data_IF_540632280639
#
_entry.id   IF_540632280639
#
_cell.length_a   1.000
_cell.length_b   1.000
_cell.length_c   1.000
_cell.angle_alpha   90.00
_cell.angle_beta   90.00
_cell.angle_gamma   90.00
#
_symmetry.space_group_name_H-M   'P 1'
#
loop_
_entity.id
_entity.type
_entity.pdbx_description
1 polymer ?
#
# COMPACT_ATOMS: atom_id res chain seq x y z
N UNK A 1 18.34 13.78 21.70
CA UNK A 1 17.34 13.67 20.71
C UNK A 1 18.53 13.46 18.97
N UNK A 2 19.95 14.44 19.02
CA UNK A 2 20.84 14.25 18.16
C UNK A 2 21.46 13.19 18.07
N UNK A 3 21.94 12.75 19.20
CA UNK A 3 22.83 11.38 18.92
C UNK A 3 21.89 10.01 18.57
N UNK A 4 20.53 10.57 19.35
CA UNK A 4 19.96 8.96 18.80
C UNK A 4 19.67 8.87 17.04
N UNK A 5 19.21 9.97 16.40
CA UNK A 5 19.40 10.01 15.20
C UNK A 5 20.92 9.66 14.70
N UNK A 6 22.10 10.22 15.19
CA UNK A 6 23.37 9.75 14.35
C UNK A 6 23.57 8.15 15.09
N UNK A 7 23.06 7.88 15.99
CA UNK A 7 23.37 6.33 16.22
C UNK A 7 22.48 5.38 15.15
N UNK A 8 20.86 5.63 14.59
CA UNK A 8 20.02 4.82 13.93
C UNK A 8 21.18 5.20 12.37
N UNK A 9 21.18 6.31 11.92
CA UNK A 9 21.56 6.68 10.58
C UNK A 9 23.32 5.64 10.86
N UNK A 10 23.96 5.92 11.55
CA UNK A 10 25.04 4.95 11.64
C UNK A 10 24.27 3.33 11.82
N UNK A 11 23.68 2.83 12.64
CA UNK A 11 23.37 1.87 12.37
C UNK A 11 22.96 1.14 10.61
N UNK A 12 22.35 2.02 10.32
CA UNK A 12 21.53 2.06 8.89
C UNK A 12 23.07 2.21 7.79
N UNK A 13 23.89 2.59 8.35
CA UNK A 13 25.03 2.37 7.39
C UNK A 13 26.35 1.59 6.98
N UNK A 14 26.06 0.94 8.20
CA UNK A 14 27.16 -0.37 8.57
C UNK A 14 26.58 -1.93 8.16
N UNK A 15 25.86 -1.95 8.19
CA UNK A 15 25.02 -3.43 7.97
C UNK A 15 24.41 -2.65 6.91
N UNK A 16 24.54 -3.90 5.80
CA UNK A 16 23.63 -4.08 4.78
C UNK A 16 22.92 -4.83 4.96
N UNK A 17 21.88 -4.22 5.47
CA UNK A 17 20.48 -5.12 5.83
C UNK A 17 20.25 -6.29 5.55
N UNK A 18 20.85 -7.26 4.40
CA UNK A 18 20.29 -7.87 3.24
C UNK A 18 22.16 -8.27 3.59
N UNK A 19 22.18 -9.88 3.74
CA UNK A 19 23.21 -10.66 3.33
C UNK A 19 23.21 -10.54 2.02
N UNK A 20 24.61 -10.94 1.17
CA UNK A 20 24.76 -11.35 -0.16
C UNK A 20 23.99 -12.58 -0.57
N UNK A 21 23.43 -13.51 0.16
CA UNK A 21 22.90 -14.56 0.00
C UNK A 21 21.28 -14.12 0.26
N UNK A 22 20.77 -13.22 1.19
CA UNK A 22 19.38 -13.01 0.99
C UNK A 22 19.28 -11.65 -0.84
N UNK A 23 20.04 -11.09 -0.78
CA UNK A 23 20.45 -10.10 -2.04
C UNK A 23 19.97 -11.17 -3.32
N UNK A 24 21.43 -11.89 -3.17
CA UNK A 24 20.88 -13.03 -4.43
C UNK A 24 19.35 -13.62 -4.89
N UNK A 25 18.93 -14.16 -3.61
CA UNK A 25 17.65 -15.11 -3.52
C UNK A 25 16.14 -13.83 -3.95
N UNK A 26 16.82 -12.28 -3.69
CA UNK A 26 15.50 -11.28 -3.99
C UNK A 26 15.67 -11.08 -5.46
N UNK A 27 17.30 -10.91 -6.04
CA UNK A 27 17.25 -11.07 -7.57
C UNK A 27 16.63 -12.58 -8.18
N UNK A 28 16.81 -13.54 -7.25
CA UNK A 28 16.15 -14.56 -8.06
C UNK A 28 14.75 -15.11 -8.13
N UNK A 29 14.21 -13.89 -7.12
CA UNK A 29 12.57 -13.78 -7.09
C UNK A 29 11.74 -13.94 -8.62
N UNK A 30 11.07 -14.84 -8.27
CA UNK A 30 9.72 -14.96 -9.61
C UNK A 30 8.83 -14.83 -8.96
N UNK A 31 7.48 -13.90 -9.27
CA UNK A 31 6.06 -13.47 -8.59
C UNK A 31 5.65 -14.86 -9.44
N UNK A 32 4.79 -15.79 -8.30
CA UNK A 32 4.49 -17.22 -8.53
C UNK A 32 2.65 -16.86 -7.91
N UNK A 33 2.31 -15.65 -7.72
CA UNK A 33 1.36 -15.84 -7.40
C UNK A 33 -0.05 -15.67 -8.86
N UNK A 34 -1.02 -16.50 -8.67
CA UNK A 34 -1.94 -16.01 -9.62
C UNK A 34 -3.27 -15.62 -9.09
N UNK A 35 -3.80 -14.56 -9.08
CA UNK A 35 -5.55 -14.20 -9.33
C UNK A 35 -6.30 -15.27 -9.81
N UNK A 36 -7.36 -15.41 -8.35
CA UNK A 36 -8.06 -16.47 -9.01
C UNK A 36 -9.28 -15.85 -8.45
N UNK A 37 -9.96 -14.43 -8.00
CA UNK A 37 -11.02 -13.36 -7.84
C UNK A 37 -12.04 -13.62 -8.73
N UNK A 38 -12.92 -14.31 -8.30
CA UNK A 38 -14.04 -14.01 -9.50
C UNK A 38 -14.71 -12.45 -9.54
N UNK A 39 -14.34 -12.15 -8.84
CA UNK A 39 -14.59 -10.12 -9.01
C UNK A 39 -13.55 -9.95 -10.26
N UNK A 40 -12.44 -9.88 -9.93
CA UNK A 40 -11.39 -9.62 -10.81
C UNK A 40 -11.54 -10.49 -12.80
N UNK A 41 -11.78 -11.55 -12.41
CA UNK A 41 -11.49 -12.19 -13.52
C UNK A 41 -13.05 -11.96 -14.12
N UNK A 42 -14.24 -11.05 -13.61
CA UNK A 42 -15.31 -10.92 -14.44
C UNK A 42 -15.37 -9.51 -14.74
N UNK A 43 -14.52 -8.47 -14.04
CA UNK A 43 -15.02 -7.10 -13.95
C UNK A 43 -13.62 -6.16 -14.04
N UNK A 44 -12.98 -6.22 -12.60
CA UNK A 44 -11.95 -5.41 -12.89
C UNK A 44 -10.60 -5.74 -13.82
N UNK A 45 -10.36 -6.90 -14.22
CA UNK A 45 -9.87 -7.09 -15.34
C UNK A 45 -9.62 -6.01 -16.15
N UNK A 46 -11.04 -6.11 -16.92
CA UNK A 46 -11.31 -5.46 -17.85
C UNK A 46 -11.41 -3.69 -17.59
N UNK A 47 -11.64 -3.27 -16.53
CA UNK A 47 -11.50 -2.02 -16.17
C UNK A 47 -9.71 -1.25 -16.45
N UNK A 48 -9.14 -2.28 -15.56
CA UNK A 48 -7.43 -2.06 -14.77
C UNK A 48 -6.85 -1.90 -16.57
N UNK A 49 -6.92 -3.32 -17.27
CA UNK A 49 -6.71 -3.27 -18.84
C UNK A 49 -7.06 -2.18 -19.58
N UNK A 50 -8.39 -1.39 -19.40
CA UNK A 50 -8.43 -0.33 -20.21
C UNK A 50 -7.68 0.67 -19.61
N UNK A 51 -7.68 0.75 -18.13
CA UNK A 51 -7.10 2.09 -17.56
C UNK A 51 -5.69 1.90 -17.58
N UNK A 52 -5.15 0.81 -17.47
CA UNK A 52 -3.30 0.84 -18.26
C UNK A 52 -3.09 1.56 -19.36
N UNK A 53 -3.80 1.03 -20.51
CA UNK A 53 -3.93 1.50 -21.57
C UNK A 53 -3.56 3.38 -21.67
N UNK A 54 -4.36 3.90 -20.68
CA UNK A 54 -4.52 5.46 -20.92
C UNK A 54 -3.50 5.97 -20.37
N UNK A 55 -2.52 5.31 -19.38
CA UNK A 55 -1.17 5.95 -18.95
C UNK A 55 -0.35 5.97 -20.44
N UNK A 56 0.11 7.20 -20.27
CA UNK A 56 1.31 7.78 -20.99
C UNK A 56 2.65 6.69 -20.69
N UNK A 57 3.51 6.26 -21.63
CA UNK A 57 4.39 5.33 -21.61
C UNK A 57 5.49 5.69 -20.91
N UNK A 58 5.79 7.03 -20.59
CA UNK A 58 7.01 7.72 -19.38
C UNK A 58 6.94 7.50 -18.06
N UNK A 59 5.36 6.95 -17.66
CA UNK A 59 4.73 7.26 -16.47
C UNK A 59 6.09 5.41 -15.77
N UNK A 60 6.62 5.78 -15.03
CA UNK A 60 6.81 4.42 -14.35
C UNK A 60 5.97 3.98 -13.25
N UNK A 61 6.14 2.80 -13.10
CA UNK A 61 5.09 2.25 -12.68
C UNK A 61 4.87 1.98 -10.94
N UNK A 62 6.29 2.42 -10.20
CA UNK A 62 6.39 3.01 -9.12
C UNK A 62 6.07 3.83 -8.99
N UNK A 63 5.90 4.95 -9.94
CA UNK A 63 4.91 6.43 -9.64
C UNK A 63 3.53 6.11 -9.18
N UNK A 64 3.21 5.17 -9.96
CA UNK A 64 1.73 4.48 -9.69
C UNK A 64 1.30 4.77 -8.42
N UNK A 65 1.98 3.74 -7.89
CA UNK A 65 2.38 2.88 -6.32
C UNK A 65 2.87 4.39 -5.32
N UNK A 66 3.79 4.82 -5.60
CA UNK A 66 3.81 6.30 -4.71
C UNK A 66 2.49 6.83 -4.81
N UNK A 67 2.11 7.24 -5.74
CA UNK A 67 1.16 8.25 -6.05
C UNK A 67 0.22 7.57 -5.01
N UNK A 68 -0.41 6.32 -5.61
CA UNK A 68 -1.23 5.55 -4.29
C UNK A 68 -1.21 5.69 -3.13
N UNK A 69 0.07 5.86 -2.37
CA UNK A 69 0.34 5.65 -0.86
C UNK A 69 -0.15 7.23 -1.01
N UNK A 70 0.51 8.16 -1.33
CA UNK A 70 0.45 9.64 -1.14
C UNK A 70 -0.81 9.93 -1.10
N UNK A 71 -2.26 9.98 -1.94
CA UNK A 71 -3.70 9.62 -1.91
C UNK A 71 -4.07 9.12 -0.70
N UNK A 72 -3.50 7.92 -0.14
CA UNK A 72 -3.72 7.46 1.17
C UNK A 72 -3.58 8.15 2.49
N UNK A 73 -2.22 8.64 2.69
CA UNK A 73 -1.39 9.80 3.25
C UNK A 73 -2.64 10.94 3.70
N UNK A 74 -2.64 11.66 2.49
CA UNK A 74 -3.39 12.76 2.45
C UNK A 74 -4.74 12.66 2.96
N UNK A 75 -5.84 11.54 2.26
CA UNK A 75 -7.03 11.80 2.28
C UNK A 75 -7.43 11.18 3.99
N UNK A 76 -6.25 10.59 4.62
CA UNK A 76 -6.26 9.94 5.79
C UNK A 76 -5.65 11.08 6.57
N UNK A 77 -4.90 11.74 6.70
CA UNK A 77 -4.48 13.78 7.46
C UNK A 77 -5.78 14.25 7.26
N UNK A 78 -6.55 14.54 5.93
CA UNK A 78 -8.05 15.18 5.83
C UNK A 78 -8.99 14.97 6.58
N UNK A 79 -9.14 13.61 7.32
CA UNK A 79 -10.04 13.12 8.08
C UNK A 79 -9.35 13.37 9.32
N UNK A 80 -8.57 12.94 9.67
CA UNK A 80 -7.71 13.35 11.07
C UNK A 80 -7.82 14.85 11.46
N UNK A 81 -7.79 15.67 10.73
CA UNK A 81 -7.99 17.20 11.21
C UNK A 81 -9.18 17.17 11.34
N UNK A 82 -10.14 16.44 11.23
CA UNK A 82 -11.94 16.59 11.73
C UNK A 82 -12.16 15.42 12.89
N UNK A 83 -11.03 14.54 12.87
CA UNK A 83 -11.70 13.60 13.82
C UNK A 83 -10.32 12.57 14.42
N UNK A 84 -9.75 13.84 15.21
CA UNK A 84 -7.91 13.29 15.36
C UNK A 84 -8.02 12.34 16.19
N UNK A 85 -9.41 11.82 17.05
CA UNK A 85 -9.18 11.13 17.97
C UNK A 85 -10.24 9.71 17.85
N UNK A 86 -10.61 9.62 16.27
CA UNK A 86 -11.46 8.56 15.62
C UNK A 86 -12.90 8.66 16.69
N UNK A 87 -13.69 10.08 17.33
CA UNK A 87 -15.08 10.26 17.71
C UNK A 87 -15.93 10.97 17.58
N UNK A 88 -15.38 11.83 16.39
CA UNK A 88 -15.88 13.13 15.95
C UNK A 88 -16.24 12.34 14.93
N UNK A 89 -17.72 13.41 14.40
CA UNK A 89 -18.53 12.90 12.83
C UNK A 89 -17.78 13.85 12.07
N UNK A 90 -16.78 14.00 11.17
CA UNK A 90 -16.40 14.43 10.20
C UNK A 90 -17.68 15.28 8.72
N UNK A 91 -17.13 16.34 8.59
CA UNK A 91 -18.36 16.24 7.39
C UNK A 91 -18.33 15.33 6.05
N UNK A 92 -19.51 15.56 5.42
CA UNK A 92 -19.50 14.13 4.71
C UNK A 92 -19.02 14.02 3.47
N UNK A 93 -18.45 15.34 3.09
CA UNK A 93 -17.65 15.32 1.97
C UNK A 93 -16.09 14.53 2.04
N UNK A 94 -15.55 14.91 3.24
CA UNK A 94 -14.43 14.08 3.79
C UNK A 94 -14.38 12.76 3.54
N UNK A 95 -15.72 12.02 4.07
CA UNK A 95 -15.78 10.67 4.19
C UNK A 95 -15.64 10.43 1.97
N UNK A 96 -16.61 11.06 1.46
CA UNK A 96 -16.43 10.86 0.20
C UNK A 96 -15.12 11.03 -0.71
N UNK A 97 -14.31 12.15 -0.08
CA UNK A 97 -12.84 11.75 -0.53
C UNK A 97 -11.98 10.74 -0.06
N UNK A 98 -12.23 9.96 1.32
CA UNK A 98 -11.87 9.04 1.67
C UNK A 98 -12.35 7.90 0.82
N UNK A 99 -13.52 7.40 0.16
CA UNK A 99 -13.91 6.61 -0.74
C UNK A 99 -13.24 6.63 -1.94
N UNK A 100 -13.56 7.87 -2.59
CA UNK A 100 -12.67 7.88 -3.76
C UNK A 100 -11.07 7.77 -3.75
N UNK A 101 -10.28 8.49 -2.55
CA UNK A 101 -9.29 7.88 -2.48
C UNK A 101 -8.83 6.52 -2.52
N UNK A 102 -9.15 5.97 -1.91
CA UNK A 102 -9.19 4.00 -1.84
C UNK A 102 -9.81 3.85 -3.65
N UNK A 103 -10.62 4.23 -3.62
CA UNK A 103 -11.02 3.69 -4.87
C UNK A 103 -9.58 4.36 -6.60
N UNK A 104 -8.96 5.27 -5.99
CA UNK A 104 -8.16 5.81 -6.82
C UNK A 104 -6.51 5.09 -6.47
N UNK A 105 -6.61 4.94 -5.16
CA UNK A 105 -5.23 3.97 -4.78
C UNK A 105 -5.37 2.27 -5.17
N UNK A 106 -6.70 1.80 -4.82
CA UNK A 106 -6.76 0.51 -5.44
C UNK A 106 -6.65 0.17 -7.33
N UNK A 107 -6.75 1.42 -7.53
CA UNK A 107 -6.93 1.03 -9.14
C UNK A 107 -5.17 0.97 -9.72
N UNK A 108 -4.56 2.57 -8.95
CA UNK A 108 -2.91 2.47 -9.17
C UNK A 108 -2.42 1.16 -8.78
N UNK A 109 -2.63 0.85 -7.85
CA UNK A 109 -1.90 -0.17 -7.34
C UNK A 109 -1.93 -1.86 -8.00
N UNK A 110 -3.05 -1.90 -8.38
CA UNK A 110 -4.00 -2.89 -9.68
C UNK A 110 -2.98 -2.68 -11.03
N UNK A 111 -2.58 -1.43 -11.28
CA UNK A 111 -2.63 -1.46 -12.85
C UNK A 111 -0.58 -1.17 -12.77
N UNK A 112 -0.27 -1.05 -11.32
CA UNK A 112 1.65 -0.96 -11.62
C UNK A 112 2.24 -1.94 -12.26
N UNK A 113 1.89 -2.87 -11.98
CA UNK A 113 2.07 -4.18 -12.20
C UNK A 113 2.05 -4.52 -13.81
N UNK A 114 0.82 -3.81 -13.67
CA UNK A 114 0.18 -4.11 -16.33
C UNK A 114 0.87 -3.04 -16.33
N UNK A 115 1.46 -1.98 -15.66
CA UNK A 115 2.10 -0.88 -16.43
C UNK A 115 3.78 -1.48 -16.44
N UNK A 116 4.22 -1.46 -15.80
CA UNK A 116 5.78 -2.74 -15.25
C UNK A 116 5.88 -3.60 -16.68
N UNK A 117 5.02 -4.17 -16.76
CA UNK A 117 4.51 -5.69 -18.22
C UNK A 117 4.64 -4.43 -19.50
N UNK A 118 3.60 -3.17 -19.39
CA UNK A 118 3.27 -3.18 -20.62
C UNK A 118 5.04 -2.36 -21.12
N UNK A 119 5.69 -1.42 -20.26
CA UNK A 119 6.84 -0.68 -20.56
C UNK A 119 8.32 -1.99 -20.59
N UNK A 120 8.10 -2.88 -20.32
CA UNK A 120 9.41 -3.99 -20.24
C UNK A 120 9.91 -3.54 -19.01
N UNK A 121 9.48 -2.84 -17.82
CA UNK A 121 10.32 -2.54 -16.61
C UNK A 121 10.05 -3.65 -15.63
N UNK A 122 9.58 -4.45 -15.53
CA UNK A 122 8.63 -5.35 -14.91
C UNK A 122 10.40 -5.88 -13.73
N UNK A 123 10.58 -5.43 -12.19
CA UNK A 123 11.79 -5.79 -11.68
C UNK A 123 10.99 -6.39 -10.44
N UNK A 124 11.85 -7.68 -9.73
CA UNK A 124 12.31 -7.70 -8.31
C UNK A 124 11.74 -6.72 -7.41
N UNK A 125 12.95 -6.00 -7.77
CA UNK A 125 12.53 -4.63 -7.02
C UNK A 125 11.42 -3.98 -6.97
N UNK A 126 11.16 -3.49 -8.15
CA UNK A 126 9.84 -2.75 -8.49
C UNK A 126 8.72 -3.66 -7.40
N UNK A 127 8.58 -5.22 -7.54
CA UNK A 127 7.16 -5.51 -6.80
C UNK A 127 7.67 -5.48 -5.41
N UNK A 128 9.16 -5.70 -5.10
CA UNK A 128 9.53 -4.99 -3.45
C UNK A 128 8.97 -3.36 -3.02
N UNK A 129 8.96 -2.93 -4.09
CA UNK A 129 8.72 -1.44 -3.61
C UNK A 129 7.08 -1.28 -3.43
N UNK A 130 6.22 -2.02 -4.46
CA UNK A 130 4.73 -2.13 -4.57
C UNK A 130 4.30 -2.36 -2.84
N UNK A 131 5.02 -3.97 -2.60
CA UNK A 131 4.48 -4.16 -1.55
C UNK A 131 4.62 -3.72 -0.09
N UNK A 132 5.91 -2.85 -0.31
CA UNK A 132 6.30 -2.15 0.65
C UNK A 132 5.13 -0.51 0.97
N UNK A 133 4.59 -0.08 -0.49
CA UNK A 133 3.93 0.90 -0.21
C UNK A 133 3.02 0.46 0.24
N UNK A 134 2.43 -0.68 -0.20
CA UNK A 134 0.87 -0.94 -0.33
C UNK A 134 0.68 -1.31 1.61
N UNK A 135 1.67 -2.15 2.28
CA UNK A 135 1.94 -2.06 3.85
C UNK A 135 2.06 -0.85 4.56
N UNK A 136 2.43 0.08 4.24
CA UNK A 136 2.11 1.32 4.96
C UNK A 136 0.85 1.73 4.46
N UNK A 137 0.10 1.85 2.71
CA UNK A 137 -1.15 2.26 2.25
C UNK A 137 -2.02 1.71 3.22
N UNK A 138 -2.51 0.10 3.62
CA UNK A 138 -3.32 -0.61 4.49
C UNK A 138 -3.19 0.00 5.96
N UNK A 139 -2.07 0.57 6.70
CA UNK A 139 -2.33 1.32 8.17
C UNK A 139 -3.24 2.78 7.99
N UNK A 140 -3.01 3.15 6.87
CA UNK A 140 -3.95 4.66 6.66
C UNK A 140 -5.42 4.31 6.16
N UNK A 141 -5.64 3.35 5.65
CA UNK A 141 -6.88 2.50 4.92
C UNK A 141 -7.49 2.34 6.44
N UNK A 142 -7.07 1.28 7.00
CA UNK A 142 -7.54 0.56 8.80
C UNK A 142 -7.64 2.09 9.74
N UNK A 143 -7.14 2.93 9.47
CA UNK A 143 -7.13 3.86 10.31
C UNK A 143 -8.48 5.56 9.94
N UNK A 144 -8.51 5.30 8.43
CA UNK A 144 -9.60 5.91 7.98
C UNK A 144 -11.21 4.85 7.77
N UNK A 145 -10.97 3.74 8.24
CA UNK A 145 -11.91 2.59 8.69
C UNK A 145 -12.80 2.80 10.16
N UNK A 146 -11.59 2.72 10.88
CA UNK A 146 -11.52 3.15 12.78
C UNK A 146 -12.04 4.43 12.95
N UNK A 147 -11.73 5.88 12.07
CA UNK A 147 -12.39 7.16 12.26
C UNK A 147 -13.56 7.33 11.88
N UNK A 148 -14.23 6.69 10.10
CA UNK A 148 -15.01 6.84 9.84
C UNK A 148 -16.42 6.00 10.68
N UNK A 149 -15.92 4.41 11.48
CA UNK A 149 -16.93 4.05 12.17
C UNK A 149 -16.60 4.65 13.56
N UNK A 150 -16.12 5.52 14.01
CA UNK A 150 -16.11 6.31 15.48
C UNK A 150 -15.51 5.58 16.44
N UNK A 151 -14.65 4.10 16.19
CA UNK A 151 -13.95 3.62 17.02
C UNK A 151 -13.23 4.22 18.01
N UNK A 152 -12.86 5.27 18.15
CA UNK A 152 -12.37 6.06 19.52
C UNK A 152 -12.57 5.60 20.25
N UNK A 153 -13.48 5.60 21.05
CA UNK A 153 -13.88 5.00 22.45
C UNK A 153 -13.22 3.56 22.84
N UNK A 154 -12.88 3.08 21.75
CA UNK A 154 -12.68 1.20 21.39
C UNK A 154 -11.35 1.39 21.24
N UNK A 155 -10.21 1.23 22.34
CA UNK A 155 -8.84 1.67 21.59
C UNK A 155 -8.38 0.57 21.25
N UNK A 156 -8.82 -0.41 22.07
CA UNK A 156 -8.64 -2.28 22.24
C UNK A 156 -9.07 -2.47 20.85
N UNK A 157 -10.38 -2.65 20.57
CA UNK A 157 -10.83 -2.97 19.07
C UNK A 157 -9.80 -2.23 18.07
N UNK A 158 -9.71 -0.46 17.91
CA UNK A 158 -9.14 -0.24 16.94
C UNK A 158 -7.38 -1.06 16.80
N UNK A 159 -6.85 -1.20 17.56
CA UNK A 159 -5.61 -2.35 17.88
C UNK A 159 -5.95 -3.20 17.40
N UNK A 160 -6.78 -4.34 17.80
CA UNK A 160 -7.32 -5.43 16.97
C UNK A 160 -7.39 -5.41 15.35
N UNK A 161 -8.53 -4.23 14.89
CA UNK A 161 -8.45 -4.25 13.42
C UNK A 161 -7.47 -3.85 12.67
N UNK A 162 -6.20 -3.43 13.46
CA UNK A 162 -5.36 -3.18 12.54
C UNK A 162 -4.25 -4.06 12.64
N UNK A 163 -3.94 -4.91 13.88
CA UNK A 163 -3.45 -6.20 13.94
C UNK A 163 -3.77 -7.24 13.31
N UNK A 164 -5.52 -7.58 13.15
CA UNK A 164 -5.67 -8.70 11.96
C UNK A 164 -5.44 -8.02 10.55
N UNK A 165 -5.77 -6.48 10.01
CA UNK A 165 -5.09 -6.24 8.80
C UNK A 165 -3.95 -6.31 8.45
N UNK A 166 -3.07 -6.31 9.08
CA UNK A 166 -1.36 -6.40 9.05
C UNK A 166 -1.37 -7.72 8.85
N UNK A 167 -1.65 -8.57 9.92
CA UNK A 167 -1.91 -10.42 9.75
C UNK A 167 -2.18 -10.66 8.29
N UNK A 168 -2.93 -10.41 8.24
CA UNK A 168 -3.46 -10.92 6.73
C UNK A 168 -2.85 -10.72 5.87
N UNK A 169 -2.08 -9.10 5.69
CA UNK A 169 -1.79 -8.78 4.58
C UNK A 169 -0.29 -9.30 4.56
N UNK A 170 0.39 -9.64 5.52
CA UNK A 170 1.68 -10.26 5.09
C UNK A 170 1.40 -11.70 5.07
N UNK A 171 0.16 -12.44 5.75
CA UNK A 171 -0.49 -13.83 5.87
C UNK A 171 -0.21 -13.97 3.62
N UNK A 172 -1.19 -12.98 3.03
CA UNK A 172 -1.43 -13.00 1.55
C UNK A 172 -0.16 -12.96 0.91
N UNK A 173 0.99 -11.73 1.17
CA UNK A 173 2.56 -12.02 0.73
C UNK A 173 3.26 -13.07 1.12
N UNK A 174 3.16 -13.68 2.04
CA UNK A 174 4.33 -14.88 2.51
C UNK A 174 3.36 -16.09 1.86
N UNK A 175 2.12 -15.97 1.29
CA UNK A 175 2.07 -17.33 0.33
C UNK A 175 2.29 -17.14 -0.92
N UNK A 176 2.85 -15.71 -1.19
CA UNK A 176 3.47 -15.29 -2.84
C UNK A 176 4.57 -15.78 -2.69
N UNK A 177 5.31 -16.01 -1.21
CA UNK A 177 7.17 -16.63 -1.54
C UNK A 177 6.90 -17.89 -1.04
N UNK A 178 6.16 -18.80 -1.32
CA UNK A 178 6.27 -20.46 -0.87
C UNK A 178 5.34 -21.25 -1.77
#
# INVERSE_FOLDING_TARGET
>A
MFEVFERIITAFKEESMLSQSQLKRLLEHRYCSQDRSILSELFMNNFWNWLVERYPLWIAPNALTFVGLLINVVSTLILAWYSPDAKQTAPFWVYMICALSLFFYQSLDATDGKQARRTETATPLGELFDHGCDSISQTFIVMQICMALQLGYYPIVVMLFWVSATLMFYCAHWQAYI
#
